data_IF_599207850455
#
_entry.id   IF_599207850455
#
_cell.length_a   1.000
_cell.length_b   1.000
_cell.length_c   1.000
_cell.angle_alpha   90.00
_cell.angle_beta   90.00
_cell.angle_gamma   90.00
#
_symmetry.space_group_name_H-M   'P 1'
#
loop_
_entity.id
_entity.type
_entity.pdbx_description
1 polymer ?
#
# COMPACT_ATOMS: atom_id res chain seq x y z
N UNK A 1 -30.75 -11.07 -22.96
CA UNK A 1 -30.18 -10.89 -23.91
C UNK A 1 -29.22 -9.71 -23.28
N UNK A 2 -29.59 -8.51 -23.58
CA UNK A 2 -29.38 -7.51 -23.04
C UNK A 2 -28.61 -7.42 -21.47
N UNK A 3 -29.30 -7.96 -20.63
CA UNK A 3 -28.22 -8.23 -19.09
C UNK A 3 -26.78 -8.56 -19.51
N UNK A 4 -26.19 -9.46 -20.41
CA UNK A 4 -25.57 -10.50 -20.58
C UNK A 4 -24.09 -9.47 -21.14
N UNK A 5 -24.95 -8.70 -22.58
CA UNK A 5 -23.82 -7.60 -23.07
C UNK A 5 -23.09 -6.81 -22.17
N UNK A 6 -24.08 -5.92 -21.14
CA UNK A 6 -23.32 -4.91 -20.19
C UNK A 6 -22.39 -5.43 -19.46
N UNK A 7 -21.98 -6.86 -19.16
CA UNK A 7 -21.19 -7.69 -18.45
C UNK A 7 -19.50 -8.01 -18.92
N UNK A 8 -19.57 -7.71 -20.70
CA UNK A 8 -18.75 -8.05 -21.50
C UNK A 8 -17.94 -6.72 -21.90
N UNK A 9 -18.35 -5.21 -21.46
CA UNK A 9 -17.47 -4.48 -21.78
C UNK A 9 -16.04 -4.40 -20.95
N UNK A 10 -15.37 -4.83 -21.67
CA UNK A 10 -14.09 -5.02 -21.28
C UNK A 10 -13.60 -3.37 -20.92
N UNK A 11 -13.14 -2.76 -19.60
CA UNK A 11 -12.57 -1.76 -20.05
C UNK A 11 -11.49 -1.87 -21.11
N UNK A 12 -11.99 -0.65 -22.44
CA UNK A 12 -10.58 -0.68 -23.21
C UNK A 12 -9.49 -0.38 -22.45
N UNK A 13 -8.37 -1.10 -22.48
CA UNK A 13 -7.36 -1.12 -21.95
C UNK A 13 -6.58 -0.33 -22.78
N UNK A 14 -6.31 1.14 -22.62
CA UNK A 14 -5.61 2.09 -22.63
C UNK A 14 -4.25 2.09 -22.55
N UNK A 15 -3.29 1.25 -23.62
CA UNK A 15 -2.24 0.97 -23.38
C UNK A 15 -1.31 2.17 -23.61
N UNK A 16 -0.78 2.74 -22.15
CA UNK A 16 -0.09 4.88 -22.98
C UNK A 16 1.32 3.97 -22.99
N UNK A 17 2.50 4.05 -23.79
CA UNK A 17 3.87 3.59 -23.60
C UNK A 17 4.27 4.14 -22.69
N UNK A 18 4.89 3.94 -21.86
CA UNK A 18 5.62 4.21 -20.19
C UNK A 18 6.52 5.59 -20.59
N UNK A 19 6.60 6.64 -20.26
CA UNK A 19 7.58 7.64 -20.52
C UNK A 19 8.49 7.03 -19.55
N UNK A 20 10.10 6.93 -20.30
CA UNK A 20 11.22 7.01 -19.63
C UNK A 20 11.75 8.33 -19.20
N UNK A 21 11.15 9.12 -19.43
CA UNK A 21 11.74 10.84 -19.10
C UNK A 21 11.56 11.20 -17.93
N UNK A 22 10.84 10.54 -17.05
CA UNK A 22 10.19 11.56 -15.91
C UNK A 22 10.68 10.30 -15.03
N UNK A 23 11.60 11.04 -14.39
CA UNK A 23 11.67 10.28 -12.71
C UNK A 23 10.39 10.92 -11.95
N UNK A 24 10.36 9.69 -11.30
CA UNK A 24 9.58 9.44 -10.07
C UNK A 24 10.02 10.95 -9.04
N UNK A 25 9.47 11.92 -9.43
CA UNK A 25 9.98 13.05 -7.74
C UNK A 25 9.23 12.45 -6.52
N UNK A 26 9.58 12.66 -5.66
CA UNK A 26 9.26 12.15 -3.98
C UNK A 26 8.07 13.13 -3.83
N UNK A 27 7.53 14.25 -4.73
CA UNK A 27 6.37 15.22 -4.03
C UNK A 27 4.95 14.12 -4.94
N UNK A 28 5.11 13.44 -6.23
CA UNK A 28 4.53 12.49 -7.36
C UNK A 28 3.94 11.57 -6.02
N UNK A 29 5.21 10.48 -5.41
CA UNK A 29 4.82 9.62 -4.13
C UNK A 29 4.10 10.08 -3.42
N UNK A 30 4.51 11.49 -3.18
CA UNK A 30 3.78 11.77 -1.46
C UNK A 30 2.55 11.60 -1.87
N UNK A 31 1.86 12.25 -3.43
CA UNK A 31 0.75 12.87 -3.84
C UNK A 31 -0.07 11.36 -3.64
N UNK A 32 0.45 10.33 -4.40
CA UNK A 32 -0.25 9.03 -4.59
C UNK A 32 -0.33 8.57 -3.65
N UNK A 33 0.63 8.73 -2.75
CA UNK A 33 0.03 7.54 -0.83
C UNK A 33 -0.68 8.55 -0.38
N UNK A 34 -1.20 10.15 -0.43
CA UNK A 34 -2.36 10.28 0.18
C UNK A 34 -3.80 9.71 -0.19
N UNK A 35 -3.59 9.46 -1.68
CA UNK A 35 -4.87 8.99 -2.08
C UNK A 35 -5.36 7.65 -1.46
N UNK A 36 -4.24 6.66 -1.22
CA UNK A 36 -4.50 5.42 -0.03
C UNK A 36 -5.19 5.93 1.18
N UNK A 37 -5.03 6.94 1.74
CA UNK A 37 -5.04 7.33 2.97
C UNK A 37 -7.17 6.44 3.17
N UNK A 38 -7.13 5.85 4.42
CA UNK A 38 -7.89 5.51 4.51
C UNK A 38 -8.45 5.74 6.04
N UNK A 39 -9.28 6.99 6.50
CA UNK A 39 -9.59 7.35 7.98
C UNK A 39 -10.33 6.54 8.81
N UNK A 40 -9.96 6.11 9.72
CA UNK A 40 -10.80 5.35 11.22
C UNK A 40 -10.62 6.57 11.89
N UNK A 41 -12.06 6.21 12.70
CA UNK A 41 -12.23 6.90 13.89
C UNK A 41 -11.61 5.59 14.95
N UNK A 42 -10.26 6.13 15.93
CA UNK A 42 -9.74 5.60 16.36
C UNK A 42 -8.99 5.80 17.74
N UNK A 43 -9.03 5.28 19.06
CA UNK A 43 -9.06 6.19 19.78
C UNK A 43 -9.49 6.64 21.18
N UNK A 44 -9.79 7.23 22.06
CA UNK A 44 -10.97 8.02 23.14
C UNK A 44 -11.80 9.34 22.34
N UNK A 45 -12.77 8.99 22.20
CA UNK A 45 -13.14 10.15 22.19
C UNK A 45 -13.16 12.08 22.27
N UNK A 46 -12.62 12.29 21.89
CA UNK A 46 -12.07 13.70 22.36
C UNK A 46 -12.16 15.06 21.18
N UNK A 47 -13.05 14.27 20.52
CA UNK A 47 -13.42 15.69 19.47
C UNK A 47 -15.04 15.76 19.54
N UNK A 48 -15.11 16.84 19.79
CA UNK A 48 -16.98 17.37 19.44
C UNK A 48 -17.61 16.91 17.86
N UNK A 49 -18.70 15.85 17.75
CA UNK A 49 -18.83 15.64 16.94
C UNK A 49 -20.52 16.96 16.84
N UNK A 50 -20.50 17.82 16.10
CA UNK A 50 -21.23 19.35 16.09
C UNK A 50 -22.25 17.96 15.19
N UNK A 51 -22.87 17.41 14.64
CA UNK A 51 -23.89 17.32 13.63
C UNK A 51 -24.94 16.26 14.55
N UNK A 52 -24.11 14.93 15.42
CA UNK A 52 -24.89 14.27 16.42
C UNK A 52 -24.80 15.41 17.70
N UNK A 53 -24.57 16.47 18.19
CA UNK A 53 -24.68 16.99 19.39
C UNK A 53 -26.07 18.17 18.84
N UNK A 54 -26.10 18.53 17.68
CA UNK A 54 -27.32 18.99 17.37
C UNK A 54 -28.71 18.38 17.73
N UNK A 55 -28.30 16.89 16.85
CA UNK A 55 -29.43 16.35 16.27
C UNK A 55 -30.36 15.56 17.91
N UNK A 56 -28.87 15.11 18.77
CA UNK A 56 -29.30 15.09 20.45
C UNK A 56 -29.95 16.28 21.31
N UNK A 57 -29.34 17.21 20.89
CA UNK A 57 -29.67 18.63 21.45
C UNK A 57 -31.01 18.92 21.36
N UNK A 58 -31.75 18.75 20.19
CA UNK A 58 -33.13 18.91 19.34
C UNK A 58 -33.80 17.81 19.94
N UNK A 59 -33.38 16.41 20.02
CA UNK A 59 -34.34 15.26 21.09
C UNK A 59 -34.24 15.64 22.07
N UNK A 60 -33.51 16.34 22.94
CA UNK A 60 -33.37 16.92 24.68
C UNK A 60 -34.34 17.99 24.48
N UNK A 61 -35.34 18.04 23.77
CA UNK A 61 -35.97 19.61 24.00
C UNK A 61 -35.25 20.44 23.80
N UNK A 62 -34.41 20.71 23.99
CA UNK A 62 -33.38 22.20 23.61
C UNK A 62 -32.19 21.70 24.80
N UNK A 63 -32.21 20.94 25.56
CA UNK A 63 -31.41 20.98 26.98
C UNK A 63 -29.50 20.57 25.68
N UNK A 64 -28.57 21.07 25.91
CA UNK A 64 -27.41 20.71 25.37
C UNK A 64 -26.73 19.53 25.93
N UNK A 65 -26.93 18.71 24.95
CA UNK A 65 -25.71 17.35 25.28
C UNK A 65 -24.80 17.16 24.18
N UNK A 66 -23.53 17.52 24.85
CA UNK A 66 -22.32 17.25 23.91
C UNK A 66 -22.23 15.76 23.72
N UNK A 67 -21.87 15.67 22.34
CA UNK A 67 -21.42 14.31 22.22
C UNK A 67 -19.99 14.27 21.37
N UNK A 68 -19.29 13.23 22.18
CA UNK A 68 -17.92 13.50 21.48
C UNK A 68 -17.57 12.01 20.80
N UNK A 69 -16.57 12.23 19.83
CA UNK A 69 -16.26 11.07 18.60
C UNK A 69 -14.72 10.80 19.04
N UNK A 70 -13.98 9.91 18.71
CA UNK A 70 -12.41 9.33 18.77
C UNK A 70 -12.30 9.87 17.09
N UNK A 71 -11.24 10.70 17.06
CA UNK A 71 -10.66 11.45 15.96
C UNK A 71 -9.91 10.37 14.81
N UNK A 72 -10.59 10.98 13.88
CA UNK A 72 -9.85 10.52 12.51
C UNK A 72 -8.71 10.56 12.12
N UNK A 73 -7.86 8.91 12.52
CA UNK A 73 -6.77 8.40 12.38
C UNK A 73 -6.55 7.97 10.73
N UNK A 74 -5.48 8.53 10.28
CA UNK A 74 -4.73 7.22 9.03
C UNK A 74 -4.66 5.76 9.81
N UNK A 75 -5.73 4.71 9.03
CA UNK A 75 -5.46 3.52 8.98
C UNK A 75 -4.74 2.79 8.33
N UNK A 76 -4.14 2.94 7.18
CA UNK A 76 -3.60 2.47 6.28
C UNK A 76 -1.77 1.39 6.67
N UNK A 77 -1.74 0.39 6.58
CA UNK A 77 -1.25 0.05 6.38
C UNK A 77 -0.27 -0.82 5.67
N UNK A 78 1.03 -0.49 5.18
CA UNK A 78 1.38 -0.73 3.47
C UNK A 78 2.71 -2.24 3.77
N UNK A 79 2.38 -3.08 2.83
CA UNK A 79 3.54 -3.56 2.50
C UNK A 79 4.29 -3.50 1.46
N UNK A 80 5.54 -3.22 1.56
CA UNK A 80 6.43 -3.03 0.64
C UNK A 80 6.74 -4.13 -0.17
N UNK A 81 6.58 -5.00 -1.01
CA UNK A 81 8.18 -5.67 -2.10
C UNK A 81 8.80 -4.67 -2.81
N UNK A 82 10.03 -5.05 -2.56
CA UNK A 82 11.02 -4.21 -3.78
C UNK A 82 11.94 -5.22 -4.33
N UNK A 83 12.36 -5.45 -5.38
CA UNK A 83 13.40 -6.10 -6.41
C UNK A 83 14.86 -5.42 -5.82
N UNK A 84 15.49 -6.15 -5.88
CA UNK A 84 16.55 -6.10 -5.68
C UNK A 84 17.91 -6.79 -6.38
N UNK A 85 18.74 -5.96 -7.07
CA UNK A 85 19.89 -6.84 -7.56
C UNK A 85 19.74 -6.90 -9.04
N UNK A 86 20.74 -6.99 -9.81
CA UNK A 86 20.63 -6.70 -11.50
C UNK A 86 20.33 -6.05 -12.16
N UNK A 87 19.11 -6.19 -12.76
CA UNK A 87 18.44 -4.69 -13.67
C UNK A 87 18.43 -3.89 -12.60
N UNK A 88 17.92 -4.04 -11.32
CA UNK A 88 17.43 -3.06 -10.30
C UNK A 88 18.14 -2.18 -9.92
N UNK A 89 19.77 -2.28 -10.04
CA UNK A 89 21.33 -1.51 -9.27
C UNK A 89 20.85 -0.19 -9.37
N UNK A 90 20.68 0.12 -11.30
CA UNK A 90 20.28 1.74 -11.61
C UNK A 90 19.30 2.56 -10.45
N UNK A 91 18.28 1.73 -10.56
CA UNK A 91 17.08 2.10 -9.47
C UNK A 91 17.21 2.18 -8.09
N UNK A 92 18.27 1.92 -7.64
CA UNK A 92 18.25 2.01 -6.25
C UNK A 92 18.23 3.14 -4.96
N UNK A 93 18.72 3.77 -6.29
CA UNK A 93 18.32 5.28 -5.47
C UNK A 93 16.61 6.08 -5.28
N UNK A 94 16.25 5.97 -6.46
CA UNK A 94 15.28 5.95 -6.36
C UNK A 94 14.25 5.46 -5.52
N UNK A 95 14.24 3.84 -4.72
CA UNK A 95 13.85 3.04 -4.34
C UNK A 95 14.06 3.65 -2.92
N UNK A 96 15.36 3.97 -2.31
CA UNK A 96 15.56 4.26 -1.50
C UNK A 96 15.00 5.73 -1.25
N UNK A 97 14.96 6.70 -1.93
CA UNK A 97 14.01 7.60 -1.71
C UNK A 97 13.03 7.49 -1.67
N UNK A 98 12.29 6.47 -2.10
CA UNK A 98 10.43 5.85 -2.24
C UNK A 98 10.68 5.25 -0.40
N UNK A 99 11.40 4.86 -0.25
CA UNK A 99 11.47 3.89 1.17
C UNK A 99 11.40 5.02 2.39
N UNK A 100 12.59 5.89 2.01
CA UNK A 100 12.25 7.33 3.07
C UNK A 100 10.98 7.82 2.95
N UNK A 101 10.64 8.73 1.76
CA UNK A 101 9.39 9.53 1.46
C UNK A 101 8.27 8.23 2.08
N UNK A 102 8.08 7.23 2.04
CA UNK A 102 7.39 6.32 2.99
C UNK A 102 7.55 6.13 4.01
N UNK A 103 8.42 6.54 4.64
CA UNK A 103 8.95 6.56 6.07
C UNK A 103 8.33 7.37 7.20
N UNK A 104 8.59 8.73 6.47
CA UNK A 104 8.29 9.95 6.41
C UNK A 104 6.71 10.47 6.55
N UNK A 105 6.15 9.46 6.16
CA UNK A 105 5.08 10.24 6.05
C UNK A 105 3.89 9.41 7.43
N UNK A 106 3.63 10.62 8.06
CA UNK A 106 2.96 10.56 9.14
C UNK A 106 1.90 9.82 8.69
N UNK A 107 1.41 9.22 7.91
CA UNK A 107 -0.23 8.90 7.28
C UNK A 107 0.05 7.36 7.28
N UNK A 108 0.87 6.74 7.24
CA UNK A 108 1.00 5.55 7.37
C UNK A 108 0.56 5.03 8.88
N UNK A 109 0.21 3.80 9.12
CA UNK A 109 0.03 3.80 10.51
C UNK A 109 1.35 2.28 11.11
N UNK A 110 1.62 1.60 9.83
CA UNK A 110 2.74 0.75 9.73
C UNK A 110 3.11 0.84 8.26
N UNK A 111 4.24 0.12 8.06
CA UNK A 111 4.95 -0.13 6.73
C UNK A 111 5.87 -1.17 7.34
N UNK A 112 5.73 -2.38 6.39
CA UNK A 112 6.86 -3.23 6.12
C UNK A 112 7.60 -3.63 4.96
N UNK A 113 8.61 -3.24 5.21
CA UNK A 113 9.74 -3.26 3.60
C UNK A 113 9.94 -4.95 3.63
N UNK A 114 10.17 -5.58 2.60
CA UNK A 114 10.38 -6.51 2.53
C UNK A 114 11.01 -6.26 1.13
N UNK A 115 12.34 -7.90 0.95
CA UNK A 115 12.89 -7.57 -0.26
C UNK A 115 12.61 -8.78 -1.47
N UNK A 116 13.00 -9.29 -2.54
CA UNK A 116 12.68 -10.33 -3.52
C UNK A 116 13.80 -10.51 -4.63
N UNK A 117 14.08 -11.31 -5.56
CA UNK A 117 15.18 -10.69 -6.18
C UNK A 117 14.04 -11.67 -8.01
N UNK A 118 14.33 -10.80 -8.78
CA UNK A 118 13.15 -11.25 -10.13
C UNK A 118 11.71 -11.35 -9.87
N UNK A 119 11.35 -12.34 -8.81
CA UNK A 119 9.94 -13.10 -9.04
C UNK A 119 9.75 -12.69 -6.87
N UNK A 120 8.53 -13.04 -6.85
CA UNK A 120 8.27 -13.40 -5.53
C UNK A 120 7.76 -15.29 -5.37
N UNK A 121 7.95 -15.55 -4.91
CA UNK A 121 8.67 -16.82 -4.79
C UNK A 121 8.11 -17.63 -3.18
N UNK A 122 8.58 -18.46 -2.80
CA UNK A 122 8.30 -18.98 -1.61
C UNK A 122 8.65 -18.29 -0.52
N UNK A 123 9.71 -17.09 -0.58
CA UNK A 123 9.82 -16.46 0.45
C UNK A 123 10.53 -14.96 -0.16
N UNK A 124 10.34 -14.24 0.66
CA UNK A 124 10.53 -12.76 0.84
C UNK A 124 11.76 -12.50 1.71
N UNK A 125 12.34 -11.26 1.87
CA UNK A 125 13.65 -11.25 3.08
C UNK A 125 13.34 -9.49 3.47
N UNK A 126 13.80 -9.98 4.90
CA UNK A 126 13.73 -8.96 5.52
C UNK A 126 14.53 -7.75 5.45
N UNK A 127 15.88 -8.34 4.61
CA UNK A 127 16.94 -7.17 4.12
C UNK A 127 17.58 -7.45 3.11
N UNK A 128 17.80 -6.47 2.32
CA UNK A 128 18.14 -5.93 1.01
C UNK A 128 19.58 -7.43 0.24
N UNK A 129 19.92 -7.80 1.56
CA UNK A 129 20.96 -8.54 1.41
C UNK A 129 20.91 -10.39 0.98
N UNK A 130 19.33 -10.62 0.91
CA UNK A 130 18.84 -12.09 1.02
C UNK A 130 19.53 -12.83 1.10
N UNK A 131 20.00 -12.85 2.66
CA UNK A 131 20.61 -13.93 3.14
C UNK A 131 19.55 -15.20 3.86
N UNK A 132 20.09 -16.03 3.91
CA UNK A 132 18.76 -17.02 4.59
C UNK A 132 18.17 -17.08 5.46
N UNK A 133 19.08 -16.33 6.71
CA UNK A 133 18.73 -15.78 8.04
C UNK A 133 17.88 -14.75 8.01
N UNK A 134 17.33 -13.80 7.07
CA UNK A 134 16.55 -13.02 7.03
C UNK A 134 15.39 -13.33 5.98
N UNK A 135 14.99 -14.55 5.42
CA UNK A 135 14.27 -15.29 4.98
C UNK A 135 12.79 -15.40 5.49
N UNK A 136 11.70 -14.53 5.40
CA UNK A 136 10.06 -15.13 5.73
C UNK A 136 9.97 -15.98 4.54
N UNK A 137 9.27 -16.99 5.24
CA UNK A 137 7.94 -17.46 3.95
C UNK A 137 6.85 -16.92 3.61
N UNK A 138 6.67 -16.26 2.10
CA UNK A 138 5.63 -15.51 1.48
C UNK A 138 4.32 -15.88 2.16
N UNK A 139 3.91 -17.09 2.34
CA UNK A 139 2.70 -17.47 2.87
C UNK A 139 2.19 -17.16 3.96
N UNK A 140 2.92 -17.26 4.99
CA UNK A 140 2.95 -16.82 6.49
C UNK A 140 3.34 -15.21 5.73
N UNK A 141 3.89 -14.63 5.44
CA UNK A 141 3.50 -12.97 5.11
C UNK A 141 2.07 -12.67 4.99
N UNK A 142 1.65 -13.07 4.16
CA UNK A 142 0.37 -13.02 3.07
C UNK A 142 -0.73 -12.98 4.52
N UNK A 143 -0.43 -14.25 4.72
CA UNK A 143 -1.77 -15.07 5.76
C UNK A 143 -1.94 -13.77 7.17
N UNK A 144 -1.06 -13.19 7.80
CA UNK A 144 -0.78 -11.92 8.51
C UNK A 144 -1.52 -10.71 8.01
N UNK A 145 -2.15 -10.29 7.08
CA UNK A 145 -2.53 -9.24 6.55
C UNK A 145 -3.77 -9.29 6.67
N UNK A 146 -4.82 -8.28 6.90
CA UNK A 146 -6.15 -7.56 6.76
C UNK A 146 -6.21 -6.87 5.45
N UNK A 147 -7.70 -6.62 5.46
CA UNK A 147 -7.96 -5.21 4.73
C UNK A 147 -7.59 -4.29 4.22
N UNK A 148 -6.89 -3.76 5.98
CA UNK A 148 -6.15 -2.68 6.21
C UNK A 148 -4.69 -2.45 5.45
N UNK A 149 -4.57 -3.78 5.06
CA UNK A 149 -2.95 -3.55 4.55
C UNK A 149 -3.18 -3.36 2.73
N UNK A 150 -2.38 -2.11 2.27
CA UNK A 150 -1.98 -2.62 0.86
C UNK A 150 -0.75 -2.51 0.52
N UNK A 151 -0.82 -3.71 -0.69
CA UNK A 151 0.18 -4.26 -1.02
C UNK A 151 1.09 -3.47 -2.49
N UNK A 152 2.24 -2.71 -2.08
CA UNK A 152 3.10 -2.06 -3.26
C UNK A 152 3.95 -3.06 -3.37
N UNK A 153 4.09 -3.57 -4.82
CA UNK A 153 5.50 -3.74 -5.50
C UNK A 153 6.22 -3.64 -6.18
N UNK A 154 7.58 -3.23 -6.14
CA UNK A 154 8.19 -2.44 -7.07
C UNK A 154 9.25 -3.27 -7.26
N UNK A 155 9.41 -3.10 -8.80
CA UNK A 155 10.56 -4.01 -9.24
C UNK A 155 10.44 -3.56 -11.07
N UNK A 156 11.00 -4.38 -11.99
CA UNK A 156 11.36 -3.51 -13.40
C UNK A 156 10.09 -5.12 -13.93
N UNK A 157 10.53 -6.08 -13.57
CA UNK A 157 9.77 -7.29 -14.16
C UNK A 157 10.47 -8.13 -14.98
N UNK A 158 11.80 -7.65 -15.46
CA UNK A 158 12.54 -7.99 -16.05
C UNK A 158 13.64 -9.41 -15.24
N UNK A 159 12.52 -10.10 -15.68
CA UNK A 159 12.92 -11.66 -15.53
C UNK A 159 13.31 -12.99 -16.92
N UNK A 160 14.21 -13.05 -16.89
CA UNK A 160 14.31 -14.37 -17.72
C UNK A 160 12.83 -15.47 -17.88
N UNK A 161 12.16 -15.77 -19.33
CA UNK A 161 11.54 -17.08 -19.06
C UNK A 161 12.03 -18.56 -18.26
N UNK A 162 13.23 -18.72 -18.35
CA UNK A 162 13.71 -20.67 -17.34
C UNK A 162 13.12 -20.12 -15.97
N UNK A 163 12.98 -18.46 -15.63
CA UNK A 163 12.76 -18.68 -14.29
C UNK A 163 11.96 -18.54 -13.79
N UNK A 164 10.64 -18.22 -14.54
CA UNK A 164 9.27 -18.59 -14.74
C UNK A 164 8.92 -20.35 -14.85
N UNK A 165 9.53 -20.65 -15.22
CA UNK A 165 8.84 -22.29 -16.04
C UNK A 165 9.53 -23.41 -15.17
N UNK A 166 10.81 -23.28 -14.53
CA UNK A 166 11.97 -24.06 -13.69
C UNK A 166 11.32 -24.44 -12.50
N UNK A 167 10.82 -23.36 -11.90
CA UNK A 167 9.92 -23.70 -10.47
C UNK A 167 11.46 -23.65 -9.51
N UNK A 168 12.15 -23.85 -9.64
CA UNK A 168 13.65 -23.36 -8.78
C UNK A 168 13.84 -21.73 -8.60
N UNK A 169 13.27 -20.90 -7.87
CA UNK A 169 14.09 -19.66 -7.75
C UNK A 169 14.32 -19.62 -6.64
N UNK A 170 15.55 -20.01 -6.28
CA UNK A 170 16.45 -19.86 -5.39
C UNK A 170 17.24 -20.34 -4.08
#
# INVERSE_FOLDING_TARGET
LKAIENQLRVSERRFRDYRTDVALDIRQLRTGLRKLRQLARSGLATELDLDETIDETCRNAGEIEMVFRAPKKNDVRLLLLMDVGGTMDPYFEPMSQLLTALHDERGLRELRPYYFHNCVYDHVYSRARLTRADAVPTGDLLRGLDERWKLLVVGDAAMHPSELLEGHGG
#
